data_IF_148729551970
#
_entry.id   IF_148729551970
#
_cell.length_a   1.000
_cell.length_b   1.000
_cell.length_c   1.000
_cell.angle_alpha   90.00
_cell.angle_beta   90.00
_cell.angle_gamma   90.00
#
_symmetry.space_group_name_H-M   'P 1'
#
loop_
_entity.id
_entity.type
_entity.pdbx_description
1 polymer ?
#
# COMPACT_ATOMS: atom_id res chain seq x y z
N UNK A 1 -10.98 -34.60 31.38
CA UNK A 1 -9.94 -35.80 31.58
C UNK A 1 -9.79 -36.46 30.04
N UNK A 2 -8.21 -35.93 29.27
CA UNK A 2 -7.97 -35.17 28.39
C UNK A 2 -7.05 -34.93 27.56
N UNK A 3 -7.28 -34.82 26.13
CA UNK A 3 -5.97 -34.68 24.79
C UNK A 3 -6.69 -33.20 24.18
N UNK A 4 -6.42 -33.61 22.88
CA UNK A 4 -6.40 -32.49 22.15
C UNK A 4 -7.72 -31.13 22.07
N UNK A 5 -7.71 -30.14 22.10
CA UNK A 5 -7.89 -29.14 22.55
C UNK A 5 -8.49 -28.31 21.13
N UNK A 6 -9.72 -28.13 20.91
CA UNK A 6 -10.11 -26.78 20.28
C UNK A 6 -11.10 -25.98 20.82
N UNK A 7 -11.17 -24.55 20.58
CA UNK A 7 -12.02 -23.59 21.01
C UNK A 7 -11.69 -22.76 19.81
N UNK A 8 -13.01 -21.96 20.07
CA UNK A 8 -12.91 -20.33 18.92
C UNK A 8 -12.77 -19.19 20.11
N UNK A 9 -11.18 -18.47 19.66
CA UNK A 9 -10.60 -17.44 20.39
C UNK A 9 -11.50 -16.44 20.00
N UNK A 10 -11.57 -16.15 20.99
CA UNK A 10 -12.20 -14.19 20.70
C UNK A 10 -11.68 -12.98 21.62
N UNK A 11 -11.45 -12.19 21.44
CA UNK A 11 -10.89 -11.02 21.88
C UNK A 11 -12.15 -10.30 22.58
N UNK A 12 -11.91 -10.07 23.82
CA UNK A 12 -12.81 -8.79 24.32
C UNK A 12 -12.85 -8.10 24.40
N UNK A 13 -14.03 -7.20 24.13
CA UNK A 13 -14.69 -5.78 23.78
C UNK A 13 -13.51 -4.06 23.80
N UNK A 14 -12.35 -4.62 25.08
CA UNK A 14 -11.69 -3.65 24.94
C UNK A 14 -10.14 -4.34 24.47
N UNK A 15 -9.65 -5.04 24.56
CA UNK A 15 -8.65 -5.90 23.33
C UNK A 15 -9.14 -5.26 22.33
N UNK A 16 -9.91 -5.93 21.67
CA UNK A 16 -10.76 -5.55 20.07
C UNK A 16 -9.97 -4.09 19.78
N UNK A 17 -10.74 -2.91 20.77
CA UNK A 17 -10.30 -1.97 20.17
C UNK A 17 -8.93 -1.49 20.51
N UNK A 18 -8.33 -1.75 21.29
CA UNK A 18 -7.22 -1.93 21.66
C UNK A 18 -6.24 -2.05 20.28
N UNK A 19 -6.39 -3.45 19.80
CA UNK A 19 -5.90 -3.87 18.61
C UNK A 19 -6.00 -3.34 17.55
N UNK A 20 -7.52 -2.92 17.48
CA UNK A 20 -7.79 -2.17 16.02
C UNK A 20 -6.78 -0.61 15.96
N UNK A 21 -6.81 -0.08 17.15
CA UNK A 21 -6.37 1.20 17.45
C UNK A 21 -4.43 0.73 16.93
N UNK A 22 -4.13 -0.34 17.35
CA UNK A 22 -2.60 -0.93 17.11
C UNK A 22 -2.57 -0.62 15.60
N UNK A 23 -3.58 -1.60 15.40
CA UNK A 23 -3.28 -1.72 13.66
C UNK A 23 -3.29 -0.74 12.49
N UNK A 24 -3.83 0.17 13.35
CA UNK A 24 -4.08 1.47 12.38
C UNK A 24 -2.74 1.98 12.66
N UNK A 25 -2.23 1.94 13.27
CA UNK A 25 -0.97 3.25 13.67
C UNK A 25 0.02 1.95 12.45
N UNK A 26 0.32 0.85 13.15
CA UNK A 26 1.05 -0.23 11.87
C UNK A 26 1.15 -0.05 10.63
N UNK A 27 -0.19 -0.26 10.38
CA UNK A 27 -0.79 0.50 9.13
C UNK A 27 -0.14 1.92 8.34
N UNK A 28 -0.06 2.92 9.24
CA UNK A 28 -0.06 4.35 8.79
C UNK A 28 2.11 4.60 8.78
N UNK A 29 2.60 3.19 9.86
CA UNK A 29 4.11 3.25 9.56
C UNK A 29 4.25 2.58 8.63
N UNK A 30 3.59 1.23 8.16
CA UNK A 30 3.94 0.82 6.86
C UNK A 30 3.95 1.22 5.53
N UNK A 31 2.59 2.47 5.96
CA UNK A 31 2.43 2.98 4.67
C UNK A 31 3.24 4.16 4.10
N UNK A 32 3.49 4.44 4.69
CA UNK A 32 5.08 5.74 5.14
C UNK A 32 6.07 5.46 4.16
N UNK A 33 6.69 3.88 4.37
CA UNK A 33 7.30 2.93 3.40
C UNK A 33 6.91 2.82 1.36
N UNK A 34 5.88 2.95 1.56
CA UNK A 34 5.03 2.97 0.15
C UNK A 34 5.26 4.39 -0.39
N UNK A 35 4.66 5.29 0.45
CA UNK A 35 4.63 6.68 -0.46
C UNK A 35 6.06 6.73 -0.62
N UNK A 36 7.06 6.77 0.18
CA UNK A 36 8.53 6.93 -0.41
C UNK A 36 8.81 6.61 -1.95
N UNK A 37 8.68 4.71 -1.93
CA UNK A 37 8.69 4.25 -3.20
C UNK A 37 7.96 4.93 -4.55
N UNK A 38 7.23 5.45 -4.05
CA UNK A 38 6.15 5.96 -5.33
C UNK A 38 6.50 7.26 -6.16
N UNK A 39 7.57 7.81 -5.35
CA UNK A 39 8.52 9.34 -5.61
C UNK A 39 8.98 8.59 -7.41
N UNK A 40 9.03 9.36 -7.89
CA UNK A 40 9.75 9.20 -9.25
C UNK A 40 10.45 10.63 -9.56
N UNK A 41 11.14 10.73 -10.95
CA UNK A 41 11.88 11.95 -11.48
C UNK A 41 11.20 11.49 -12.97
N UNK A 42 11.09 12.81 -13.71
CA UNK A 42 10.35 13.10 -15.32
C UNK A 42 10.84 14.19 -15.95
N UNK A 43 12.35 13.44 -16.45
CA UNK A 43 12.92 14.81 -17.26
C UNK A 43 12.82 14.79 -19.11
N UNK A 44 12.64 15.76 -19.35
CA UNK A 44 13.09 15.74 -20.87
C UNK A 44 14.26 15.58 -21.51
N UNK A 45 15.52 15.81 -20.79
CA UNK A 45 16.73 15.60 -21.43
C UNK A 45 16.68 14.35 -20.39
N UNK A 46 17.53 13.21 -21.73
CA UNK A 46 17.80 11.26 -21.36
C UNK A 46 19.57 11.76 -20.23
N UNK A 47 19.75 12.84 -20.46
CA UNK A 47 21.59 12.49 -19.77
C UNK A 47 21.62 13.12 -18.41
N UNK A 48 20.80 14.14 -17.98
CA UNK A 48 20.43 14.93 -16.71
C UNK A 48 19.38 13.56 -16.38
N UNK A 49 18.34 13.45 -16.56
CA UNK A 49 17.40 12.78 -16.33
C UNK A 49 18.28 11.56 -15.60
N UNK A 50 19.01 9.88 -16.59
CA UNK A 50 19.71 9.29 -15.94
C UNK A 50 20.85 9.39 -14.94
N UNK A 51 21.46 10.80 -14.75
CA UNK A 51 22.15 10.74 -14.03
C UNK A 51 21.30 11.36 -12.33
N UNK A 52 20.37 12.27 -12.58
CA UNK A 52 19.57 12.66 -11.42
C UNK A 52 19.10 11.44 -10.58
N UNK A 53 18.17 10.40 -11.86
CA UNK A 53 17.25 9.30 -11.47
C UNK A 53 18.19 8.61 -10.44
N UNK A 54 19.75 8.55 -10.70
CA UNK A 54 20.47 7.89 -10.50
C UNK A 54 20.69 8.25 -8.48
N UNK A 55 21.02 9.62 -8.48
CA UNK A 55 21.13 9.83 -7.57
C UNK A 55 19.99 10.28 -6.39
N UNK A 56 18.97 10.15 -7.10
CA UNK A 56 17.84 10.00 -6.45
C UNK A 56 17.16 8.69 -5.67
N UNK A 57 17.69 8.09 -6.82
CA UNK A 57 17.22 6.49 -5.90
C UNK A 57 18.52 5.93 -5.02
N UNK A 58 19.39 6.51 -4.91
CA UNK A 58 20.42 6.33 -3.64
C UNK A 58 19.69 6.35 -2.56
N UNK A 59 19.62 8.08 -2.78
CA UNK A 59 18.79 8.71 -1.88
C UNK A 59 17.70 8.07 -0.82
N UNK A 60 15.98 7.30 -2.36
CA UNK A 60 14.96 6.58 -1.72
C UNK A 60 15.33 5.78 -1.08
N UNK A 61 16.21 4.90 -1.52
CA UNK A 61 17.22 3.17 -1.01
C UNK A 61 16.84 3.78 0.95
N UNK A 62 17.79 4.73 1.16
CA UNK A 62 18.50 5.28 2.15
C UNK A 62 16.92 5.23 3.20
N UNK A 63 16.26 6.31 2.90
CA UNK A 63 15.12 6.74 3.40
C UNK A 63 13.98 5.38 3.75
N UNK A 64 13.32 4.52 2.59
CA UNK A 64 12.83 3.23 2.50
C UNK A 64 13.40 2.22 3.50
N UNK A 65 14.88 2.21 3.70
CA UNK A 65 15.41 1.34 4.65
C UNK A 65 15.06 1.58 6.15
N UNK A 66 15.65 3.02 6.39
CA UNK A 66 15.01 3.13 7.08
C UNK A 66 13.85 3.24 8.29
N UNK A 67 12.48 3.60 7.56
CA UNK A 67 11.48 3.44 7.25
C UNK A 67 10.65 2.10 8.02
N UNK A 68 11.08 0.75 6.57
CA UNK A 68 11.53 -0.37 6.87
C UNK A 68 11.74 -1.02 7.54
N UNK A 69 13.23 -0.25 8.45
CA UNK A 69 13.81 -0.78 9.96
C UNK A 69 12.56 -0.56 11.03
N UNK A 70 11.66 0.68 11.21
CA UNK A 70 10.43 0.86 11.78
C UNK A 70 9.34 0.13 12.28
N UNK A 71 8.94 0.03 10.61
CA UNK A 71 7.94 -1.07 10.69
C UNK A 71 7.77 -2.22 10.95
N UNK A 72 9.19 -2.61 11.00
CA UNK A 72 9.63 -4.57 11.12
C UNK A 72 9.44 -4.13 12.93
N UNK A 73 10.31 -3.22 13.06
CA UNK A 73 10.10 -3.17 14.57
C UNK A 73 8.93 -2.87 15.60
N UNK A 74 8.01 -2.66 15.00
CA UNK A 74 6.45 -2.38 15.12
C UNK A 74 5.50 -3.57 15.10
N UNK A 75 5.13 -4.33 16.42
CA UNK A 75 4.76 -5.33 16.77
C UNK A 75 3.57 -5.05 17.44
N UNK A 76 2.76 -6.21 17.28
CA UNK A 76 1.07 -5.86 17.95
C UNK A 76 1.32 -5.98 19.53
N UNK A 77 2.33 -6.67 19.82
CA UNK A 77 2.36 -6.20 21.28
C UNK A 77 2.41 -4.94 22.34
N UNK A 78 3.62 -4.17 21.24
CA UNK A 78 4.06 -2.95 21.74
C UNK A 78 2.68 -2.16 22.61
N UNK A 79 3.06 -1.59 23.10
CA UNK A 79 2.44 -0.40 24.15
C UNK A 79 2.02 -0.04 23.21
N UNK A 80 0.94 0.97 23.44
CA UNK A 80 0.41 1.92 22.20
C UNK A 80 0.92 3.45 21.82
N UNK A 81 1.40 4.38 23.01
CA UNK A 81 3.08 4.87 23.72
C UNK A 81 4.19 4.63 22.65
N UNK A 82 4.72 3.33 22.73
CA UNK A 82 6.02 3.27 21.76
C UNK A 82 5.14 3.10 20.76
N UNK A 83 4.72 2.50 19.55
CA UNK A 83 3.83 2.71 18.69
C UNK A 83 3.83 3.81 18.08
N UNK A 84 3.30 4.62 18.99
CA UNK A 84 2.83 6.05 18.65
C UNK A 84 3.79 6.82 18.36
N UNK A 85 4.84 6.97 19.18
CA UNK A 85 6.51 7.35 19.44
C UNK A 85 7.36 6.89 17.76
N UNK A 86 7.37 5.21 17.25
CA UNK A 86 7.45 4.64 16.31
C UNK A 86 6.83 5.39 14.99
N UNK A 87 5.62 5.40 15.30
CA UNK A 87 4.59 6.34 14.08
C UNK A 87 5.46 8.13 13.67
N UNK A 88 5.61 8.78 14.50
CA UNK A 88 6.13 9.93 15.06
C UNK A 88 7.57 10.35 14.37
N UNK A 89 8.68 9.32 14.82
CA UNK A 89 9.77 9.36 14.46
C UNK A 89 9.81 8.62 12.44
N UNK A 90 8.48 7.99 11.98
CA UNK A 90 8.34 7.69 10.80
C UNK A 90 7.99 8.55 9.82
N UNK A 91 7.22 9.94 10.77
CA UNK A 91 6.20 10.68 9.88
C UNK A 91 8.14 11.68 9.75
N UNK A 92 8.79 12.19 11.00
CA UNK A 92 9.65 12.98 10.38
C UNK A 92 11.15 12.27 9.61
N UNK A 93 10.75 11.02 9.40
CA UNK A 93 11.43 10.76 8.44
C UNK A 93 11.44 10.88 7.08
N UNK A 94 9.55 10.47 6.82
CA UNK A 94 8.90 11.07 5.57
C UNK A 94 9.23 12.31 5.43
N UNK A 95 8.73 13.33 6.36
CA UNK A 95 9.42 14.80 6.17
C UNK A 95 10.61 14.95 5.83
N UNK A 96 11.86 14.55 5.93
CA UNK A 96 12.48 15.17 5.74
C UNK A 96 12.93 14.43 4.07
N UNK A 97 12.35 13.52 3.90
CA UNK A 97 12.54 13.04 2.74
C UNK A 97 12.14 13.51 1.22
N UNK A 98 10.51 14.21 1.73
CA UNK A 98 9.68 15.18 1.10
C UNK A 98 10.09 16.26 0.87
N UNK A 99 10.69 17.18 1.49
CA UNK A 99 11.39 18.35 2.02
C UNK A 99 12.81 18.29 0.97
N UNK A 100 14.14 16.98 0.82
CA UNK A 100 14.28 16.95 -0.01
C UNK A 100 14.24 16.31 -1.55
N UNK A 101 13.25 16.14 -1.88
CA UNK A 101 12.40 15.62 -3.25
C UNK A 101 12.02 17.18 -4.02
N UNK A 102 11.15 18.15 -3.19
CA UNK A 102 10.64 19.12 -3.17
C UNK A 102 11.95 19.90 -3.61
N UNK A 103 12.94 20.28 -2.83
CA UNK A 103 13.39 21.61 -2.89
C UNK A 103 14.96 21.18 -4.19
N UNK A 104 15.42 20.16 -4.43
CA UNK A 104 16.07 19.68 -5.46
C UNK A 104 15.83 19.11 -6.72
N UNK A 105 15.09 18.00 -6.11
CA UNK A 105 15.04 17.02 -7.24
C UNK A 105 13.58 17.67 -8.21
N UNK A 106 12.82 17.90 -7.48
CA UNK A 106 11.55 18.40 -8.40
C UNK A 106 11.77 20.16 -8.81
N UNK A 107 12.54 20.58 -8.06
CA UNK A 107 12.84 21.59 -8.74
C UNK A 107 13.63 22.21 -9.99
N UNK A 108 14.76 20.60 -9.90
CA UNK A 108 15.66 20.47 -11.32
C UNK A 108 14.90 19.98 -12.39
N UNK A 109 13.37 19.37 -12.23
CA UNK A 109 12.78 18.58 -12.95
C UNK A 109 11.90 19.61 -13.16
N UNK A 110 11.15 20.90 -12.54
CA UNK A 110 10.09 21.70 -13.10
C UNK A 110 10.78 22.53 -14.10
N UNK A 111 12.44 23.05 -13.95
CA UNK A 111 12.75 23.81 -14.15
C UNK A 111 13.55 23.44 -15.53
N UNK A 112 14.11 22.48 -15.80
CA UNK A 112 14.26 21.77 -17.07
C UNK A 112 13.57 21.87 -18.00
N UNK A 113 11.90 21.22 -17.53
CA UNK A 113 11.17 21.26 -18.06
C UNK A 113 10.06 22.05 -18.93
N UNK A 114 10.94 23.78 -18.92
CA UNK A 114 10.32 24.75 -19.04
C UNK A 114 11.56 25.28 -20.18
N UNK A 115 12.38 24.49 -20.37
CA UNK A 115 13.35 24.82 -21.35
C UNK A 115 13.51 24.65 -22.75
N UNK A 116 13.96 25.03 -23.86
CA UNK A 116 13.93 24.89 -25.01
C UNK A 116 15.91 23.48 -25.10
N UNK A 117 15.44 22.73 -25.77
CA UNK A 117 16.52 22.11 -26.48
C UNK A 117 17.81 22.60 -26.61
N UNK A 118 18.01 24.18 -27.22
CA UNK A 118 19.13 25.17 -26.96
C UNK A 118 19.45 25.10 -25.69
N UNK A 119 18.48 25.90 -25.02
CA UNK A 119 18.90 26.01 -23.65
C UNK A 119 19.45 25.15 -22.85
N UNK A 120 19.02 23.87 -22.74
CA UNK A 120 19.45 23.09 -21.59
C UNK A 120 20.53 22.66 -22.40
N UNK A 121 21.06 22.99 -23.71
CA UNK A 121 22.48 21.87 -24.01
C UNK A 121 23.25 23.28 -23.49
N UNK A 122 23.19 24.36 -23.33
CA UNK A 122 23.85 25.53 -22.89
C UNK A 122 24.33 25.20 -21.50
N UNK A 123 23.44 25.09 -20.49
CA UNK A 123 23.21 24.63 -18.75
C UNK A 123 23.90 23.57 -18.95
N UNK A 124 23.98 22.54 -19.59
CA UNK A 124 23.86 21.06 -19.48
C UNK A 124 25.02 20.82 -18.29
N UNK A 125 26.22 21.12 -18.96
CA UNK A 125 27.28 20.60 -17.73
C UNK A 125 27.29 21.18 -16.25
N UNK A 126 26.79 22.43 -16.52
CA UNK A 126 26.47 23.03 -15.00
C UNK A 126 25.17 22.43 -13.99
N UNK A 127 24.33 21.74 -14.58
CA UNK A 127 23.19 21.33 -14.27
C UNK A 127 23.86 19.74 -13.74
N UNK A 128 24.94 18.99 -14.71
CA UNK A 128 25.10 17.74 -14.35
C UNK A 128 26.14 17.91 -13.05
N UNK A 129 26.51 18.88 -13.09
CA UNK A 129 27.69 19.54 -11.83
C UNK A 129 27.01 19.65 -10.67
N UNK A 130 25.90 20.02 -10.96
CA UNK A 130 25.10 20.08 -9.45
C UNK A 130 24.22 18.98 -9.09
N UNK A 131 24.16 18.06 -9.89
CA UNK A 131 23.45 16.66 -9.38
C UNK A 131 24.80 15.86 -9.41
N UNK A 132 26.18 16.09 -9.39
CA UNK A 132 27.31 15.64 -8.75
C UNK A 132 27.42 16.10 -7.52
N UNK A 133 27.26 17.37 -6.95
CA UNK A 133 26.89 17.54 -5.40
C UNK A 133 26.48 16.82 -4.94
N UNK A 134 25.10 16.25 -5.02
CA UNK A 134 23.99 15.91 -4.64
C UNK A 134 24.83 14.56 -3.80
N UNK A 135 24.78 14.73 -2.02
CA UNK A 135 25.41 14.29 -1.63
C UNK A 135 24.67 12.44 -1.49
N UNK A 136 26.00 11.12 -1.48
CA UNK A 136 25.35 10.15 -1.63
C UNK A 136 25.65 9.20 -0.29
N UNK A 137 26.26 10.01 0.94
CA UNK A 137 26.04 9.53 2.21
C UNK A 137 26.19 10.28 3.28
N UNK A 138 25.53 10.47 4.18
CA UNK A 138 25.53 10.75 5.63
C UNK A 138 24.47 12.03 5.68
N UNK A 139 23.45 11.69 6.97
CA UNK A 139 22.03 12.27 7.31
C UNK A 139 22.48 14.13 7.21
N UNK A 140 23.55 14.43 8.29
CA UNK A 140 23.95 15.72 8.46
C UNK A 140 24.25 16.76 7.71
N UNK A 141 25.40 16.32 6.58
CA UNK A 141 26.24 16.18 5.78
C UNK A 141 24.99 16.43 4.75
N UNK A 142 24.04 15.45 4.10
CA UNK A 142 23.17 15.98 3.31
C UNK A 142 22.46 16.71 3.09
N UNK A 143 21.64 17.45 4.11
CA UNK A 143 20.84 18.25 4.41
C UNK A 143 21.59 19.60 4.17
N UNK A 144 22.88 19.88 4.39
CA UNK A 144 23.85 20.78 4.53
C UNK A 144 24.08 21.02 3.11
N UNK A 145 24.56 19.99 2.41
CA UNK A 145 24.84 19.75 1.11
C UNK A 145 23.65 20.49 0.24
N UNK A 146 22.06 19.53 0.66
CA UNK A 146 21.35 20.43 -0.54
C UNK A 146 20.56 21.40 -0.40
N UNK A 147 21.52 22.25 0.63
CA UNK A 147 20.73 23.10 0.81
C UNK A 147 21.55 24.29 -0.08
N UNK A 148 23.10 24.19 -0.29
CA UNK A 148 23.91 24.43 -0.91
C UNK A 148 23.50 24.31 -2.61
N UNK A 149 23.32 23.54 -2.56
CA UNK A 149 23.16 22.77 -4.36
C UNK A 149 21.83 23.44 -4.40
N UNK A 150 20.58 23.32 -3.40
CA UNK A 150 19.59 24.23 -3.93
C UNK A 150 19.50 25.85 -3.97
N UNK A 151 20.52 26.68 -3.26
CA UNK A 151 20.93 27.68 -3.99
C UNK A 151 21.80 27.85 -5.23
N UNK A 152 22.51 26.43 -5.43
CA UNK A 152 22.80 26.94 -6.63
C UNK A 152 22.16 27.19 -8.10
N UNK A 153 21.42 25.95 -7.61
CA UNK A 153 20.12 25.84 -8.69
C UNK A 153 19.49 27.22 -8.81
N UNK A 154 18.88 27.38 -7.44
CA UNK A 154 18.04 29.17 -7.82
C UNK A 154 19.11 29.86 -8.63
N UNK A 155 20.23 29.59 -8.29
CA UNK A 155 21.10 30.96 -9.00
C UNK A 155 21.42 30.65 -10.14
N UNK A 156 21.36 29.44 -10.70
CA UNK A 156 21.08 29.28 -11.94
C UNK A 156 20.40 29.45 -13.05
N UNK A 157 18.96 28.68 -12.45
CA UNK A 157 18.05 29.54 -13.16
C UNK A 157 17.28 31.01 -12.96
N UNK A 158 17.62 31.34 -11.93
CA UNK A 158 17.11 32.87 -12.22
C UNK A 158 18.48 33.73 -12.80
N UNK A 159 19.60 33.19 -13.71
CA UNK A 159 20.36 34.19 -14.29
C UNK A 159 19.51 33.54 -16.05
N UNK A 160 19.12 32.07 -15.74
CA UNK A 160 19.13 32.09 -17.39
C UNK A 160 17.36 33.31 -17.25
N UNK A 161 16.49 33.06 -16.70
CA UNK A 161 15.21 33.77 -16.64
C UNK A 161 15.26 35.19 -16.74
N UNK A 162 16.33 35.83 -16.79
CA UNK A 162 17.18 37.53 -16.86
C UNK A 162 17.57 37.55 -18.40
N UNK A 163 18.37 36.67 -19.01
CA UNK A 163 18.73 36.61 -20.79
C UNK A 163 17.28 36.36 -21.63
N UNK A 164 15.89 35.66 -20.93
CA UNK A 164 15.09 35.42 -21.72
C UNK A 164 14.20 36.63 -21.66
N UNK A 165 14.29 37.72 -20.73
CA UNK A 165 13.94 38.79 -21.27
C UNK A 165 13.87 39.61 -22.17
N UNK A 166 15.11 39.20 -23.20
CA UNK A 166 15.54 40.02 -24.36
C UNK A 166 14.86 39.80 -25.48
N UNK A 167 13.75 38.62 -25.46
CA UNK A 167 13.51 37.67 -26.86
C UNK A 167 11.71 38.44 -26.59
N UNK A 168 11.00 39.14 -25.89
CA UNK A 168 9.80 39.04 -26.13
C UNK A 168 9.33 40.77 -26.28
N UNK A 169 9.57 41.59 -26.89
CA UNK A 169 8.96 42.32 -28.02
C UNK A 169 8.02 42.16 -29.07
N UNK A 170 7.30 41.51 -29.17
CA UNK A 170 6.15 41.55 -30.63
C UNK A 170 5.02 41.74 -28.89
N UNK A 171 4.14 42.96 -29.46
CA UNK A 171 2.97 43.25 -28.86
C UNK A 171 1.88 42.29 -29.24
N UNK A 172 1.66 41.65 -28.46
CA UNK A 172 -0.14 41.39 -28.41
C UNK A 172 -1.04 42.36 -27.58
N UNK A 173 -1.95 43.00 -27.94
CA UNK A 173 -2.43 44.19 -27.83
C UNK A 173 -3.68 43.12 -26.79
N UNK A 174 -3.77 43.00 -25.64
CA UNK A 174 -4.84 42.98 -24.84
C UNK A 174 -6.04 43.37 -25.11
N UNK A 175 -7.07 42.28 -25.37
CA UNK A 175 -8.22 42.34 -25.94
C UNK A 175 -9.47 41.86 -24.56
N UNK A 176 -10.11 43.00 -23.62
CA UNK A 176 -10.42 42.68 -22.01
C UNK A 176 -11.53 41.75 -23.08
N UNK A 177 -12.21 40.67 -22.38
CA UNK A 177 -13.00 40.15 -22.04
C UNK A 177 -13.68 40.15 -20.64
N UNK A 178 -14.80 41.48 -21.05
CA UNK A 178 -16.37 41.17 -19.98
C UNK A 178 -16.78 40.26 -20.60
N UNK A 179 -17.21 39.45 -19.03
CA UNK A 179 -18.10 38.25 -18.44
C UNK A 179 -19.95 38.98 -19.04
N UNK A 180 -20.05 38.45 -19.84
CA UNK A 180 -21.56 38.11 -20.10
C UNK A 180 -22.49 37.13 -20.16
N UNK A 181 -22.97 37.03 -18.91
CA UNK A 181 -24.53 36.01 -18.34
C UNK A 181 -25.06 36.21 -19.75
N UNK A 182 -25.21 35.14 -20.44
CA UNK A 182 -26.51 34.82 -21.36
C UNK A 182 -26.82 33.51 -20.94
N UNK A 183 -27.99 32.95 -19.96
CA UNK A 183 -29.58 32.39 -20.30
C UNK A 183 -30.11 32.95 -20.96
N UNK A 184 -30.16 32.50 -22.40
CA UNK A 184 -31.20 32.50 -23.23
C UNK A 184 -31.11 31.74 -24.01
N UNK A 185 -32.49 30.88 -23.74
CA UNK A 185 -32.79 29.74 -24.86
C UNK A 185 -33.02 30.37 -25.95
N UNK A 186 -32.40 29.32 -26.91
CA UNK A 186 -32.58 29.85 -28.45
C UNK A 186 -33.37 28.81 -29.37
N UNK A 187 -34.43 28.90 -29.41
CA UNK A 187 -35.40 27.99 -30.43
C UNK A 187 -35.11 28.97 -31.72
N UNK A 188 -34.63 28.15 -32.90
CA UNK A 188 -34.98 28.77 -34.26
C UNK A 188 -35.47 27.17 -34.86
N UNK A 189 -36.45 28.13 -35.34
CA UNK A 189 -37.29 27.37 -36.61
C UNK A 189 -36.36 27.57 -38.18
N UNK A 190 -36.46 26.62 -38.61
CA UNK A 190 -35.77 26.93 -40.35
C UNK A 190 -36.49 27.25 -41.24
N UNK A 191 -35.82 28.80 -41.48
CA UNK A 191 -36.27 29.33 -42.65
C UNK A 191 -35.12 28.73 -43.98
N UNK A 192 -35.02 28.13 -44.52
CA UNK A 192 -34.00 27.68 -45.84
C UNK A 192 -33.98 29.12 -46.97
N UNK A 193 -32.92 29.62 -46.73
CA UNK A 193 -32.26 30.55 -47.68
C UNK A 193 -31.08 30.19 -48.35
N UNK A 194 -31.34 30.07 -50.16
CA UNK A 194 -30.52 29.44 -51.14
C UNK A 194 -29.11 30.30 -51.38
N UNK A 195 -28.15 30.11 -50.62
CA UNK A 195 -27.17 30.95 -50.94
C UNK A 195 -26.23 29.61 -52.08
N UNK A 196 -26.09 30.56 -53.23
CA UNK A 196 -25.00 29.48 -54.08
C UNK A 196 -23.15 30.47 -54.01
N UNK A 197 -22.57 29.50 -54.11
CA UNK A 197 -21.15 29.43 -54.26
C UNK A 197 -20.00 29.82 -53.18
N UNK A 198 -19.27 29.56 -52.59
CA UNK A 198 -17.92 29.49 -52.29
C UNK A 198 -17.46 28.08 -52.32
N UNK A 199 -16.69 27.53 -52.88
CA UNK A 199 -15.53 26.54 -52.75
C UNK A 199 -14.29 26.76 -52.09
N UNK A 200 -13.73 27.76 -51.40
CA UNK A 200 -12.89 28.57 -50.63
C UNK A 200 -13.55 28.43 -48.74
N UNK A 201 -14.94 28.12 -49.37
CA UNK A 201 -15.72 29.02 -47.79
C UNK A 201 -15.76 27.47 -47.14
N UNK A 202 -16.33 26.33 -48.02
CA UNK A 202 -16.31 24.73 -48.06
C UNK A 202 -14.95 24.03 -47.75
N UNK A 203 -13.73 24.36 -48.34
CA UNK A 203 -12.42 24.78 -47.77
C UNK A 203 -11.99 24.64 -46.41
N UNK A 204 -12.49 25.69 -45.92
CA UNK A 204 -12.06 26.66 -44.81
C UNK A 204 -13.16 25.84 -43.70
N UNK A 205 -14.37 25.62 -43.91
CA UNK A 205 -15.09 24.83 -42.63
C UNK A 205 -15.04 23.64 -42.58
N UNK A 206 -14.40 22.27 -43.54
CA UNK A 206 -14.05 21.48 -43.71
C UNK A 206 -12.47 21.47 -42.82
N UNK A 207 -12.05 22.13 -43.25
CA UNK A 207 -10.84 22.29 -42.49
C UNK A 207 -10.36 22.72 -40.59
N UNK A 208 -11.64 23.09 -40.23
CA UNK A 208 -11.77 23.94 -38.89
C UNK A 208 -12.80 22.65 -38.37
N UNK A 209 -13.80 22.06 -39.37
CA UNK A 209 -13.98 20.46 -38.43
C UNK A 209 -13.26 19.59 -38.47
N UNK A 210 -12.18 19.63 -39.35
CA UNK A 210 -11.28 18.75 -39.06
C UNK A 210 -10.34 18.73 -37.62
N UNK A 211 -9.37 20.58 -37.78
CA UNK A 211 -9.23 20.72 -36.62
C UNK A 211 -9.50 20.88 -35.02
N UNK A 212 -10.76 21.12 -35.14
CA UNK A 212 -11.51 21.12 -33.87
C UNK A 212 -11.91 19.40 -33.37
N UNK A 213 -11.95 18.59 -34.26
CA UNK A 213 -12.21 17.55 -34.02
C UNK A 213 -11.30 16.76 -33.66
N UNK A 214 -10.11 17.07 -34.29
CA UNK A 214 -8.52 16.04 -33.84
C UNK A 214 -8.21 16.80 -32.58
N UNK A 215 -8.50 18.02 -31.88
CA UNK A 215 -8.08 19.06 -30.68
C UNK A 215 -8.93 18.35 -29.72
N UNK A 216 -9.96 17.93 -30.24
CA UNK A 216 -10.97 17.04 -28.64
C UNK A 216 -10.84 15.38 -28.45
N UNK A 217 -10.19 14.69 -29.83
CA UNK A 217 -9.78 13.98 -29.77
C UNK A 217 -8.56 13.71 -28.66
N UNK A 218 -7.75 14.11 -29.36
CA UNK A 218 -6.45 13.88 -28.67
C UNK A 218 -6.84 14.43 -27.08
N UNK A 219 -7.24 15.28 -26.52
CA UNK A 219 -8.01 15.38 -25.31
C UNK A 219 -8.20 14.20 -24.34
N UNK A 220 -9.55 13.38 -25.32
CA UNK A 220 -10.37 12.46 -24.98
C UNK A 220 -8.81 11.03 -24.90
N UNK A 221 -8.17 11.02 -26.11
CA UNK A 221 -7.22 10.27 -26.14
C UNK A 221 -5.75 10.46 -24.79
N UNK A 222 -5.61 11.73 -24.02
CA UNK A 222 -4.88 11.71 -23.14
C UNK A 222 -5.91 11.32 -21.86
N UNK A 223 -6.76 11.71 -21.52
CA UNK A 223 -7.99 10.95 -20.27
C UNK A 223 -8.09 9.38 -20.46
N UNK A 224 -7.76 9.29 -21.91
CA UNK A 224 -8.01 7.34 -21.89
C UNK A 224 -7.44 6.69 -21.32
N UNK A 225 -6.02 7.46 -21.60
CA UNK A 225 -4.35 6.66 -21.28
C UNK A 225 -3.90 7.21 -20.08
N UNK A 226 -4.68 8.14 -19.18
CA UNK A 226 -4.46 8.36 -17.60
C UNK A 226 -4.95 7.20 -16.92
N UNK A 227 -3.93 6.73 -16.15
CA UNK A 227 -4.31 5.72 -14.68
C UNK A 227 -5.45 5.74 -14.04
N UNK A 228 -5.83 7.53 -14.13
CA UNK A 228 -6.42 7.81 -12.88
C UNK A 228 -8.08 7.35 -12.48
N UNK A 229 -8.52 6.77 -13.84
CA UNK A 229 -9.78 6.63 -13.61
C UNK A 229 -10.60 5.17 -13.98
N UNK A 230 -11.61 5.27 -13.35
CA UNK A 230 -12.05 3.87 -13.56
C UNK A 230 -12.31 3.16 -14.78
N UNK A 231 -13.21 2.07 -15.39
CA UNK A 231 -13.65 1.60 -16.08
C UNK A 231 -14.82 2.67 -16.80
N UNK A 232 -15.74 2.66 -15.14
CA UNK A 232 -16.94 3.45 -16.02
C UNK A 232 -16.77 5.03 -16.49
N UNK A 233 -15.43 5.70 -16.19
CA UNK A 233 -14.91 6.94 -16.26
C UNK A 233 -14.32 6.63 -17.84
N UNK A 234 -14.02 5.65 -17.81
CA UNK A 234 -13.46 5.40 -19.49
C UNK A 234 -14.14 5.03 -20.64
N UNK A 235 -15.64 4.31 -20.28
CA UNK A 235 -16.69 4.26 -21.30
C UNK A 235 -17.23 5.53 -21.32
N UNK A 236 -17.33 6.57 -20.43
CA UNK A 236 -17.62 7.62 -20.67
C UNK A 236 -17.16 8.82 -21.61
N UNK A 237 -15.82 8.62 -21.38
CA UNK A 237 -14.86 9.27 -22.82
C UNK A 237 -14.71 8.34 -24.04
N UNK A 238 -14.81 7.15 -24.11
CA UNK A 238 -15.60 6.57 -24.92
C UNK A 238 -16.75 6.60 -26.02
N UNK A 239 -17.59 6.91 -25.14
CA UNK A 239 -19.11 7.53 -25.36
C UNK A 239 -18.85 9.12 -26.15
N UNK A 240 -18.31 9.90 -25.30
CA UNK A 240 -18.24 11.22 -25.90
C UNK A 240 -17.07 11.34 -27.35
N UNK A 241 -15.79 10.22 -27.26
CA UNK A 241 -15.17 10.14 -28.48
C UNK A 241 -16.36 9.72 -29.74
N UNK A 242 -17.05 8.59 -29.70
CA UNK A 242 -17.82 8.08 -30.77
C UNK A 242 -18.89 9.25 -30.84
N UNK A 243 -19.55 10.05 -30.01
CA UNK A 243 -20.59 10.93 -30.41
C UNK A 243 -19.89 11.68 -31.19
N UNK A 244 -18.83 12.39 -31.52
CA UNK A 244 -17.89 13.41 -31.76
C UNK A 244 -17.80 12.64 -33.41
N UNK A 245 -17.16 11.31 -33.63
CA UNK A 245 -17.54 11.07 -34.61
C UNK A 245 -18.37 10.39 -35.70
N UNK A 246 -19.78 10.53 -34.78
CA UNK A 246 -20.90 10.28 -35.12
C UNK A 246 -21.16 11.48 -36.17
N UNK A 247 -20.78 12.65 -35.86
CA UNK A 247 -21.24 13.75 -36.27
C UNK A 247 -20.50 13.62 -37.30
N UNK A 248 -19.31 13.71 -37.51
CA UNK A 248 -17.96 13.85 -38.63
C UNK A 248 -18.66 13.07 -39.83
N UNK A 249 -18.96 11.56 -39.15
CA UNK A 249 -19.36 11.01 -40.30
C UNK A 249 -21.19 10.92 -40.92
N UNK A 250 -21.54 11.59 -40.20
CA UNK A 250 -23.53 12.02 -41.12
C UNK A 250 -23.23 12.60 -42.08
N UNK A 251 -24.22 11.98 -43.48
CA UNK A 251 -24.07 12.16 -44.08
C UNK A 251 -25.17 12.91 -44.82
N UNK A 252 -25.89 13.12 -43.62
CA UNK A 252 -27.56 14.26 -43.94
C UNK A 252 -27.26 15.24 -43.79
N UNK A 253 -26.17 15.84 -43.03
CA UNK A 253 -26.38 17.29 -42.18
C UNK A 253 -25.19 18.18 -43.33
N UNK A 254 -24.65 19.42 -43.66
CA UNK A 254 -24.21 20.17 -44.60
C UNK A 254 -23.21 20.93 -43.57
N UNK A 255 -22.01 21.01 -44.25
CA UNK A 255 -20.77 21.47 -43.39
C UNK A 255 -21.18 22.44 -42.32
N UNK A 256 -21.66 23.40 -42.42
CA UNK A 256 -21.85 24.65 -41.57
C UNK A 256 -23.24 23.92 -40.34
N UNK A 257 -23.92 23.26 -40.73
CA UNK A 257 -24.72 22.54 -39.09
C UNK A 257 -23.43 21.63 -39.22
N UNK A 258 -22.79 20.70 -39.38
CA UNK A 258 -21.81 20.18 -38.84
C UNK A 258 -20.49 20.66 -37.92
N UNK A 259 -20.08 21.74 -38.49
CA UNK A 259 -19.27 22.63 -37.44
C UNK A 259 -19.74 23.29 -36.85
N UNK A 260 -21.19 23.62 -36.25
CA UNK A 260 -22.14 24.22 -34.96
C UNK A 260 -21.83 22.97 -34.44
N UNK A 261 -22.58 21.84 -34.79
CA UNK A 261 -22.66 20.92 -33.79
C UNK A 261 -21.26 20.06 -33.23
N UNK A 262 -19.97 20.48 -33.98
CA UNK A 262 -19.13 19.90 -33.64
C UNK A 262 -18.81 21.10 -32.78
N UNK A 263 -18.77 22.37 -32.86
CA UNK A 263 -18.48 23.49 -31.43
C UNK A 263 -19.04 22.70 -30.05
N UNK A 264 -20.52 23.26 -30.29
CA UNK A 264 -21.49 22.73 -29.29
C UNK A 264 -20.96 21.48 -28.42
N UNK A 265 -20.92 20.60 -29.45
CA UNK A 265 -20.27 19.16 -28.92
C UNK A 265 -19.15 19.17 -27.71
N UNK A 266 -17.88 19.88 -28.45
CA UNK A 266 -16.74 20.35 -28.00
C UNK A 266 -16.75 21.29 -26.96
N UNK A 267 -17.95 22.16 -26.74
CA UNK A 267 -18.17 22.77 -25.24
C UNK A 267 -18.75 22.11 -24.30
N UNK A 268 -19.71 21.13 -24.75
CA UNK A 268 -19.71 19.99 -23.44
C UNK A 268 -19.16 19.10 -23.41
N UNK A 269 -17.94 18.67 -23.84
CA UNK A 269 -16.82 17.64 -23.65
C UNK A 269 -16.04 18.31 -22.84
N UNK A 270 -15.57 19.22 -22.92
CA UNK A 270 -14.91 20.15 -21.82
C UNK A 270 -15.54 20.14 -20.85
N UNK A 271 -16.49 21.09 -20.49
CA UNK A 271 -17.75 20.60 -19.50
C UNK A 271 -17.60 19.76 -18.50
N UNK A 272 -17.92 18.49 -19.49
CA UNK A 272 -18.11 16.92 -18.72
C UNK A 272 -16.90 16.44 -18.19
N UNK A 273 -15.49 16.66 -19.05
CA UNK A 273 -14.26 15.93 -18.49
C UNK A 273 -13.17 16.95 -17.35
N UNK A 274 -13.63 18.42 -17.42
CA UNK A 274 -13.51 18.91 -15.88
C UNK A 274 -14.52 18.66 -14.36
N UNK A 275 -16.01 18.16 -14.40
CA UNK A 275 -16.62 17.38 -13.85
C UNK A 275 -16.12 16.11 -13.54
N UNK A 276 -15.83 15.49 -14.29
CA UNK A 276 -15.22 13.81 -14.32
C UNK A 276 -14.01 13.99 -13.22
N UNK A 277 -13.36 15.35 -13.78
CA UNK A 277 -11.81 15.29 -12.84
C UNK A 277 -11.89 15.98 -11.54
N UNK A 278 -12.95 16.55 -11.29
CA UNK A 278 -13.43 16.99 -9.83
C UNK A 278 -13.97 16.20 -9.51
N UNK A 279 -14.89 15.33 -9.75
CA UNK A 279 -15.08 13.87 -9.01
C UNK A 279 -13.69 13.12 -9.03
N UNK A 280 -13.11 12.45 -9.80
CA UNK A 280 -12.01 11.69 -9.65
C UNK A 280 -11.01 12.01 -8.52
N UNK A 281 -11.68 13.03 -7.72
CA UNK A 281 -10.64 12.87 -6.39
C UNK A 281 -10.88 12.29 -5.65
N UNK A 282 -12.20 12.05 -5.14
CA UNK A 282 -13.21 11.08 -4.24
C UNK A 282 -12.14 9.60 -4.88
N UNK A 283 -12.22 9.44 -5.96
CA UNK A 283 -11.69 7.84 -6.24
C UNK A 283 -9.99 7.90 -6.10
N UNK A 284 -9.43 8.98 -6.19
CA UNK A 284 -7.68 8.89 -6.00
C UNK A 284 -7.44 8.81 -4.92
N UNK A 285 -8.58 9.26 -3.68
CA UNK A 285 -8.35 8.99 -2.05
C UNK A 285 -8.42 7.63 -1.77
N UNK A 286 -9.76 7.53 -2.05
CA UNK A 286 -10.31 5.89 -2.11
C UNK A 286 -9.13 4.61 -2.68
N UNK A 287 -8.72 5.43 -3.77
CA UNK A 287 -7.28 4.36 -4.24
C UNK A 287 -6.23 4.39 -2.91
N UNK A 288 -6.07 5.48 -2.64
CA UNK A 288 -5.19 5.91 -1.67
C UNK A 288 -5.32 5.00 -0.48
N UNK A 289 -6.26 4.67 0.22
CA UNK A 289 -6.78 3.76 1.33
C UNK A 289 -6.82 2.27 0.43
N UNK A 290 -7.20 1.90 -0.25
CA UNK A 290 -7.11 0.47 -0.64
C UNK A 290 -5.26 0.48 -0.48
N UNK A 291 -4.81 1.18 -1.31
CA UNK A 291 -3.64 0.67 -0.89
C UNK A 291 -3.01 0.60 0.56
N UNK A 292 -3.00 1.82 1.13
CA UNK A 292 -3.04 1.21 2.98
C UNK A 292 -3.10 0.01 3.13
N UNK A 293 -4.51 -0.51 2.99
CA UNK A 293 -4.69 -2.19 3.50
C UNK A 293 -3.90 -2.97 2.85
N UNK A 294 -3.95 -2.42 1.54
CA UNK A 294 -3.70 -3.83 0.78
C UNK A 294 -1.48 -4.17 0.96
N UNK A 295 -0.99 -3.30 1.52
CA UNK A 295 -0.12 -2.93 1.92
C UNK A 295 -0.05 -3.79 2.95
N UNK A 296 -0.57 -2.96 3.73
CA UNK A 296 -0.88 -3.57 5.56
C UNK A 296 -0.42 -5.17 5.18
N UNK A 297 -1.54 -5.94 4.75
CA UNK A 297 -1.17 -7.09 4.73
C UNK A 297 -0.71 -7.65 4.05
N UNK A 298 0.23 -7.42 3.33
CA UNK A 298 1.12 -7.37 2.11
C UNK A 298 0.22 -8.41 0.70
N UNK A 299 -1.11 -7.91 0.06
CA UNK A 299 -1.78 -8.31 -0.51
C UNK A 299 -0.77 -8.20 -1.68
N UNK A 300 -0.50 -9.87 -2.45
CA UNK A 300 -0.20 -9.63 -3.75
C UNK A 300 -0.39 -9.22 -4.74
N UNK A 301 -1.82 -8.69 -5.39
CA UNK A 301 -2.55 -8.62 -6.74
C UNK A 301 -2.98 -7.22 -6.44
N UNK A 302 -1.86 -6.30 -6.09
CA UNK A 302 -2.44 -5.23 -5.86
C UNK A 302 -3.24 -4.49 -7.12
N UNK A 303 -4.20 -4.16 -7.59
CA UNK A 303 -5.30 -3.87 -8.62
C UNK A 303 -5.07 -2.09 -9.09
N UNK A 304 -4.54 -1.56 -10.13
CA UNK A 304 -4.60 -0.33 -10.08
C UNK A 304 -6.25 0.41 -10.73
N UNK A 305 -6.43 1.49 -10.39
CA UNK A 305 -7.56 2.42 -10.42
C UNK A 305 -8.36 1.64 -12.07
N UNK A 306 -7.51 1.21 -13.07
CA UNK A 306 -8.53 0.91 -14.20
C UNK A 306 -8.87 -0.06 -14.28
N UNK A 307 -8.27 -1.02 -13.46
CA UNK A 307 -8.99 -2.71 -12.51
C UNK A 307 -10.18 -2.44 -12.16
N UNK A 308 -10.81 -1.29 -11.35
CA UNK A 308 -11.87 -0.85 -10.87
C UNK A 308 -13.02 -0.92 -11.77
N UNK A 309 -14.61 -1.03 -11.50
CA UNK A 309 -15.82 -0.75 -12.44
C UNK A 309 -15.86 0.66 -12.21
N UNK A 310 -15.87 1.00 -10.95
CA UNK A 310 -16.41 1.96 -10.49
C UNK A 310 -15.63 2.70 -8.92
N UNK A 311 -15.90 3.79 -8.30
CA UNK A 311 -16.03 3.93 -7.33
C UNK A 311 -16.33 2.92 -5.33
N UNK A 312 -17.77 2.57 -5.90
CA UNK A 312 -18.47 1.51 -5.16
C UNK A 312 -17.31 0.17 -5.07
N UNK A 313 -17.31 -0.12 -6.16
CA UNK A 313 -15.70 -1.64 -6.19
C UNK A 313 -14.76 -0.79 -4.89
N UNK A 314 -14.07 0.18 -5.21
CA UNK A 314 -13.18 0.32 -4.68
C UNK A 314 -13.33 0.69 -3.04
N UNK A 315 -14.79 1.14 -2.77
CA UNK A 315 -15.01 0.96 -1.79
C UNK A 315 -15.10 -0.50 -1.43
N UNK A 316 -15.99 -1.56 -1.38
CA UNK A 316 -15.81 -2.94 -1.20
C UNK A 316 -14.86 -3.47 -1.03
N UNK A 317 -13.35 -3.31 -2.09
CA UNK A 317 -12.12 -4.10 -2.03
C UNK A 317 -11.79 -3.64 -0.89
N UNK A 318 -11.74 -2.07 0.06
CA UNK A 318 -11.17 -1.89 0.93
C UNK A 318 -11.46 -2.56 2.24
N UNK A 319 -13.21 -2.87 2.31
CA UNK A 319 -13.77 -3.51 3.06
C UNK A 319 -13.60 -4.78 3.37
N UNK A 320 -13.22 -5.80 2.61
CA UNK A 320 -12.39 -6.86 2.30
C UNK A 320 -11.30 -7.03 2.84
N UNK A 321 -10.35 -5.69 2.45
CA UNK A 321 -8.52 -5.80 2.78
C UNK A 321 -8.85 -5.66 4.53
N UNK A 322 -9.86 -4.67 5.03
CA UNK A 322 -9.67 -4.17 6.10
C UNK A 322 -10.35 -5.07 7.04
N UNK A 323 -11.37 -5.99 6.82
CA UNK A 323 -11.30 -7.22 7.67
C UNK A 323 -10.77 -8.40 7.65
N UNK A 324 -9.86 -8.36 6.48
CA UNK A 324 -8.46 -9.41 6.76
C UNK A 324 -7.45 -8.80 7.43
N UNK A 325 -7.21 -7.66 7.40
CA UNK A 325 -6.59 -6.98 8.14
C UNK A 325 -6.66 -7.19 9.51
N UNK A 326 -7.80 -7.30 10.20
CA UNK A 326 -8.77 -6.92 11.22
C UNK A 326 -8.41 -8.67 12.00
N UNK A 327 -8.76 -9.68 11.23
CA UNK A 327 -8.71 -10.81 11.04
C UNK A 327 -6.93 -11.47 11.55
N UNK A 328 -6.27 -10.76 11.13
CA UNK A 328 -4.65 -11.07 11.45
C UNK A 328 -3.84 -10.37 12.54
N UNK A 329 -4.49 -9.14 12.43
CA UNK A 329 -4.32 -8.47 14.02
C UNK A 329 -5.00 -9.15 15.23
N UNK A 330 -5.71 -9.50 14.83
CA UNK A 330 -6.55 -10.52 16.31
C UNK A 330 -5.54 -12.08 16.53
N UNK A 331 -5.35 -12.27 15.36
CA UNK A 331 -4.81 -13.46 15.45
C UNK A 331 -3.32 -13.48 15.97
N UNK A 332 -2.08 -12.46 15.19
CA UNK A 332 -1.42 -12.23 16.29
C UNK A 332 -0.97 -11.72 17.54
N UNK A 333 -2.53 -11.26 17.74
CA UNK A 333 -2.07 -10.93 19.32
C UNK A 333 -2.68 -11.57 20.14
N UNK A 334 -3.31 -12.80 19.73
CA UNK A 334 -3.74 -14.33 20.39
C UNK A 334 -2.87 -15.29 20.38
N UNK A 335 -1.52 -14.83 19.38
CA UNK A 335 -0.67 -15.72 19.20
C UNK A 335 0.72 -15.06 20.52
N UNK A 336 1.05 -14.19 20.33
CA UNK A 336 1.73 -13.39 21.34
C UNK A 336 0.84 -13.84 22.61
N UNK A 337 -0.06 -13.31 23.65
CA UNK A 337 -0.48 -13.53 24.42
C UNK A 337 -0.40 -15.37 24.59
N UNK A 338 -0.48 -15.95 23.90
CA UNK A 338 -0.16 -17.60 23.80
C UNK A 338 1.69 -17.91 24.27
N UNK A 339 2.04 -17.08 23.57
CA UNK A 339 3.43 -17.43 23.57
C UNK A 339 4.00 -16.78 25.23
N UNK A 340 3.24 -15.70 25.47
CA UNK A 340 3.46 -15.57 27.06
C UNK A 340 3.36 -15.99 27.98
N UNK A 341 1.88 -16.80 27.78
CA UNK A 341 1.54 -17.58 28.76
C UNK A 341 2.31 -19.13 28.71
N UNK A 342 2.62 -18.58 27.51
CA UNK A 342 3.23 -21.08 27.64
C UNK A 342 4.50 -20.31 27.83
N UNK A 343 5.35 -19.45 28.14
CA UNK A 343 7.15 -19.33 28.44
C UNK A 343 6.60 -19.01 29.77
N UNK A 344 5.50 -18.44 30.98
CA UNK A 344 5.38 -18.24 31.81
C UNK A 344 4.99 -19.81 32.69
N UNK A 345 4.39 -20.74 31.78
CA UNK A 345 4.39 -22.00 32.48
C UNK A 345 5.33 -22.99 32.17
N UNK A 346 6.36 -22.35 31.32
CA UNK A 346 7.66 -23.22 31.21
C UNK A 346 7.71 -23.68 29.75
N UNK A 347 6.89 -23.86 29.22
CA UNK A 347 7.51 -24.16 27.78
C UNK A 347 8.30 -23.16 26.90
N UNK A 348 8.92 -23.33 26.19
CA UNK A 348 9.44 -22.70 25.22
C UNK A 348 9.23 -23.02 23.89
N UNK A 349 9.37 -21.57 23.27
CA UNK A 349 9.15 -21.70 21.34
C UNK A 349 9.93 -22.43 20.50
N UNK A 350 9.80 -23.77 19.57
CA UNK A 350 10.97 -24.05 18.78
C UNK A 350 10.30 -23.07 17.51
N UNK A 351 11.35 -22.53 16.89
CA UNK A 351 11.45 -21.77 16.01
C UNK A 351 10.72 -22.44 14.43
N UNK A 352 9.88 -22.16 13.92
CA UNK A 352 9.45 -22.82 12.68
C UNK A 352 10.46 -23.35 11.94
N UNK A 353 11.34 -22.39 11.30
CA UNK A 353 12.76 -22.78 10.57
C UNK A 353 13.10 -24.38 11.11
N UNK A 354 12.97 -24.96 12.10
CA UNK A 354 13.56 -25.99 12.70
C UNK A 354 12.35 -27.37 12.48
N UNK A 355 11.41 -26.95 12.11
CA UNK A 355 10.29 -27.57 11.89
C UNK A 355 10.20 -28.29 10.33
N UNK A 356 9.85 -29.58 9.94
CA UNK A 356 10.44 -29.93 8.42
C UNK A 356 9.51 -29.59 7.66
N UNK A 357 8.29 -29.56 8.07
CA UNK A 357 6.85 -29.49 7.69
C UNK A 357 5.99 -28.19 8.24
N UNK A 358 6.95 -27.11 8.84
CA UNK A 358 5.31 -25.97 9.19
C UNK A 358 6.46 -24.88 8.58
N UNK A 359 5.96 -24.70 7.47
CA UNK A 359 6.03 -23.26 6.64
C UNK A 359 4.93 -22.66 6.92
N UNK A 360 3.61 -22.72 7.46
CA UNK A 360 2.33 -21.96 7.83
C UNK A 360 2.57 -21.20 9.11
N UNK A 361 2.67 -19.85 8.47
CA UNK A 361 2.65 -18.96 9.91
C UNK A 361 1.66 -18.98 10.96
N UNK A 362 1.35 -19.89 10.74
CA UNK A 362 -0.15 -19.75 11.74
C UNK A 362 0.22 -21.36 12.94
N UNK A 363 1.18 -21.90 12.88
CA UNK A 363 1.70 -23.00 13.47
C UNK A 363 2.41 -22.64 14.26
N UNK A 364 2.37 -22.86 15.74
CA UNK A 364 3.25 -22.76 16.68
C UNK A 364 3.61 -24.11 17.44
N UNK A 365 4.52 -23.94 17.88
CA UNK A 365 5.20 -25.59 18.65
C UNK A 365 5.80 -24.79 19.85
N UNK A 366 5.48 -25.10 20.84
CA UNK A 366 6.28 -25.29 22.24
C UNK A 366 6.56 -26.80 22.74
N UNK A 367 8.33 -26.62 23.25
CA UNK A 367 8.97 -27.77 23.74
C UNK A 367 8.42 -27.70 25.20
N UNK A 368 7.94 -29.18 25.53
CA UNK A 368 7.73 -29.02 26.74
C UNK A 368 8.78 -30.00 27.75
N UNK A 369 9.68 -30.54 26.71
CA UNK A 369 11.40 -31.62 26.84
C UNK A 369 11.40 -31.87 25.24
N UNK A 370 13.05 -32.94 25.22
CA UNK A 370 13.77 -32.74 24.15
C UNK A 370 13.19 -33.41 22.81
N UNK A 371 11.82 -34.29 23.53
CA UNK A 371 11.22 -35.88 22.91
C UNK A 371 9.59 -34.92 22.68
N UNK A 372 8.34 -34.18 23.42
CA UNK A 372 7.71 -33.76 23.70
C UNK A 372 7.50 -32.40 23.42
N UNK A 373 6.18 -31.86 22.50
CA UNK A 373 5.94 -30.41 22.56
C UNK A 373 4.47 -30.63 22.51
N UNK A 374 3.62 -29.21 22.33
CA UNK A 374 2.05 -28.65 22.16
C UNK A 374 2.34 -27.76 20.83
N UNK A 375 1.64 -28.79 20.08
CA UNK A 375 1.61 -28.11 18.93
C UNK A 375 0.29 -27.33 18.81
N UNK A 376 0.53 -25.98 18.20
CA UNK A 376 -0.57 -25.16 18.51
C UNK A 376 -0.84 -24.61 16.81
N UNK A 377 -2.60 -25.17 16.55
CA UNK A 377 -2.94 -24.42 15.31
C UNK A 377 -3.62 -23.72 15.43
N UNK A 378 -3.96 -21.84 14.59
CA UNK A 378 -4.63 -21.04 14.29
C UNK A 378 -4.76 -20.90 13.49
N UNK A 379 -6.61 -21.25 13.15
CA UNK A 379 -7.11 -21.54 11.76
C UNK A 379 -7.28 -20.15 10.56
N UNK A 380 -6.83 -20.05 9.53
CA UNK A 380 -6.92 -18.76 8.78
C UNK A 380 -8.40 -18.89 8.55
N UNK A 381 -9.21 -19.74 8.13
CA UNK A 381 -10.24 -20.21 7.33
C UNK A 381 -11.65 -20.52 7.82
N UNK A 382 -11.46 -20.31 9.18
CA UNK A 382 -12.48 -20.26 10.68
C UNK A 382 -12.15 -19.76 11.52
N UNK A 383 -13.03 -18.65 11.34
CA UNK A 383 -13.05 -17.75 12.27
C UNK A 383 -12.39 -18.13 14.15
N UNK A 384 -10.97 -17.78 13.73
CA UNK A 384 -10.56 -17.73 15.46
C UNK A 384 -10.35 -18.86 16.25
N UNK A 385 -10.13 -20.55 14.86
CA UNK A 385 -10.17 -21.23 15.83
C UNK A 385 -9.00 -21.69 16.13
N UNK A 386 -8.67 -22.22 17.46
CA UNK A 386 -7.17 -22.70 18.02
C UNK A 386 -7.15 -23.97 18.35
N UNK A 387 -6.22 -24.42 17.89
CA UNK A 387 -5.73 -26.02 18.31
C UNK A 387 -5.25 -26.24 19.03
N UNK A 388 -5.28 -27.13 20.23
CA UNK A 388 -3.80 -27.35 20.81
C UNK A 388 -4.03 -29.06 20.75
N UNK A 389 -2.34 -29.34 20.58
CA UNK A 389 -2.11 -30.73 20.57
C UNK A 389 -1.03 -31.28 20.84
N UNK A 390 -0.99 -32.04 22.19
CA UNK A 390 0.48 -32.64 22.32
C UNK A 390 1.02 -33.51 21.22
N UNK A 391 2.23 -33.63 21.01
CA UNK A 391 3.00 -34.15 19.55
C UNK A 391 4.04 -34.70 20.09
N UNK A 392 4.87 -35.83 19.82
CA UNK A 392 5.76 -36.27 20.09
C UNK A 392 6.79 -35.45 19.16
N UNK A 393 7.99 -35.32 19.45
CA UNK A 393 9.39 -34.36 18.90
C UNK A 393 10.16 -35.56 18.52
N UNK A 394 10.96 -35.23 17.52
CA UNK A 394 12.04 -36.47 17.18
C UNK A 394 12.29 -36.43 15.37
N UNK A 395 13.28 -37.12 14.79
CA UNK A 395 14.18 -37.01 13.57
C UNK A 395 13.22 -38.22 13.01
N UNK A 396 12.16 -38.76 13.18
CA UNK A 396 11.68 -39.87 13.02
C UNK A 396 9.84 -39.89 12.70
N UNK A 397 9.19 -39.86 11.82
CA UNK A 397 7.74 -40.08 11.97
C UNK A 397 6.97 -41.25 13.44
N UNK A 398 7.66 -42.59 13.06
CA UNK A 398 7.57 -43.59 14.29
C UNK A 398 7.28 -43.06 15.73
N UNK A 399 6.12 -43.81 16.46
CA UNK A 399 6.05 -43.76 17.68
C UNK A 399 6.42 -45.35 18.44
N UNK A 400 6.78 -45.93 18.95
CA UNK A 400 7.20 -46.47 20.13
C UNK A 400 5.99 -46.43 20.82
N UNK A 401 5.60 -47.55 21.54
CA UNK A 401 5.33 -48.04 22.88
C UNK A 401 5.61 -47.11 23.74
N UNK A 402 6.71 -47.13 24.21
CA UNK A 402 7.18 -46.04 25.19
C UNK A 402 7.08 -45.07 25.09
N UNK A 403 7.18 -43.70 24.02
CA UNK A 403 6.81 -43.09 23.55
C UNK A 403 5.57 -42.35 23.85
N UNK A 404 4.54 -43.42 23.04
CA UNK A 404 3.25 -43.47 23.23
C UNK A 404 2.41 -43.71 24.50
N UNK A 405 3.04 -44.35 25.32
CA UNK A 405 2.62 -43.75 27.15
C UNK A 405 2.95 -42.85 27.21
N UNK A 406 4.34 -41.98 26.97
CA UNK A 406 4.87 -40.79 27.29
C UNK A 406 3.34 -40.35 26.96
N UNK A 407 3.78 -39.88 26.18
CA UNK A 407 2.79 -38.73 25.18
C UNK A 407 1.41 -39.03 25.79
N UNK A 408 0.99 -40.12 26.39
CA UNK A 408 -0.70 -39.95 26.57
C UNK A 408 -0.35 -39.30 28.05
N UNK A 409 0.69 -39.94 28.91
CA UNK A 409 0.58 -38.91 30.29
C UNK A 409 1.07 -37.73 30.14
N UNK A 410 1.72 -36.94 29.08
CA UNK A 410 1.85 -35.38 29.07
C UNK A 410 0.51 -35.01 28.19
N UNK A 411 -0.41 -35.46 27.70
CA UNK A 411 -1.69 -35.74 27.64
C UNK A 411 -2.64 -35.04 28.72
N UNK A 412 -2.71 -36.19 29.43
CA UNK A 412 -3.15 -36.03 31.11
C UNK A 412 -2.93 -34.69 31.82
N UNK A 413 -1.42 -34.54 31.81
CA UNK A 413 -0.35 -33.80 32.46
C UNK A 413 -0.86 -31.98 32.36
N UNK A 414 -0.65 -31.88 30.62
CA UNK A 414 -1.13 -30.67 29.89
C UNK A 414 -2.81 -29.76 29.90
N UNK A 415 -3.99 -31.07 30.22
CA UNK A 415 -5.25 -31.14 30.52
C UNK A 415 -5.51 -30.74 31.59
N UNK A 416 -4.53 -31.10 32.91
CA UNK A 416 -4.99 -30.77 33.79
C UNK A 416 -4.94 -29.59 34.37
N UNK A 417 -3.24 -28.97 33.34
CA UNK A 417 -3.06 -27.62 33.74
C UNK A 417 -4.20 -26.42 32.87
N UNK A 418 -5.00 -26.98 31.44
CA UNK A 418 -5.54 -26.44 30.71
C UNK A 418 -6.41 -25.35 31.28
N UNK A 419 -7.18 -25.29 32.06
CA UNK A 419 -8.26 -24.41 32.72
C UNK A 419 -7.54 -23.07 33.07
N UNK A 420 -6.02 -23.40 33.86
CA UNK A 420 -5.48 -22.59 34.23
C UNK A 420 -4.86 -21.41 33.23
N UNK A 421 -4.58 -22.17 31.87
CA UNK A 421 -3.94 -21.26 31.02
C UNK A 421 -5.33 -20.85 30.48
N UNK A 422 -6.38 -21.06 30.25
CA UNK A 422 -7.54 -20.44 30.20
C UNK A 422 -7.80 -19.34 30.62
N UNK A 423 -7.83 -19.13 32.05
CA UNK A 423 -7.95 -17.90 32.75
C UNK A 423 -6.85 -17.30 32.76
N UNK A 424 -5.65 -17.61 32.74
CA UNK A 424 -4.52 -16.69 32.20
C UNK A 424 -5.07 -15.69 31.02
N UNK A 425 -5.20 -16.57 29.95
CA UNK A 425 -5.49 -16.03 28.10
C UNK A 425 -6.98 -14.83 28.54
N UNK A 426 -7.58 -15.26 29.27
CA UNK A 426 -9.03 -14.25 29.79
C UNK A 426 -8.47 -13.51 30.44
N UNK A 427 -7.95 -13.62 31.41
CA UNK A 427 -7.04 -11.86 32.64
C UNK A 427 -6.60 -11.46 31.25
N UNK A 428 -6.22 -11.62 30.00
CA UNK A 428 -5.27 -10.81 29.09
C UNK A 428 -6.41 -10.82 28.09
N UNK A 429 -7.24 -11.13 28.11
CA UNK A 429 -8.80 -10.55 27.38
C UNK A 429 -9.42 -11.15 25.92
N UNK A 430 -8.13 -12.99 25.97
CA UNK A 430 -8.04 -13.79 25.03
C UNK A 430 -9.01 -14.69 25.68
N UNK A 431 -10.24 -14.85 25.28
CA UNK A 431 -11.21 -15.75 25.54
C UNK A 431 -11.52 -17.00 24.62
N UNK A 432 -11.17 -18.26 25.22
CA UNK A 432 -11.47 -19.38 24.79
C UNK A 432 -13.17 -19.90 24.44
N UNK A 433 -13.88 -19.87 23.43
CA UNK A 433 -15.01 -20.02 23.51
C UNK A 433 -15.52 -21.33 23.18
N UNK A 434 -16.22 -22.21 23.41
CA UNK A 434 -17.33 -23.54 22.82
C UNK A 434 -15.58 -24.49 22.76
N UNK A 435 -15.13 -24.51 23.65
CA UNK A 435 -14.04 -25.32 24.62
C UNK A 435 -13.96 -26.68 23.87
N UNK A 436 -13.46 -27.52 23.50
CA UNK A 436 -14.16 -28.99 23.14
C UNK A 436 -13.32 -30.02 23.60
N UNK A 437 -13.40 -30.39 24.80
CA UNK A 437 -12.17 -30.74 25.82
C UNK A 437 -12.10 -32.75 25.16
N UNK A 438 -11.51 -32.84 24.18
CA UNK A 438 -11.02 -34.28 24.15
C UNK A 438 -10.32 -35.44 25.16
N UNK A 439 -11.11 -36.28 25.33
CA UNK A 439 -10.18 -37.09 26.39
C UNK A 439 -8.78 -37.69 25.59
N UNK A 440 -8.03 -38.08 26.75
CA UNK A 440 -6.52 -38.09 26.67
C UNK A 440 -6.68 -40.09 26.29
N UNK A 441 -6.00 -39.89 24.96
CA UNK A 441 -6.49 -41.08 23.71
C UNK A 441 -4.73 -41.50 23.10
N UNK A 442 -4.12 -42.27 23.14
CA UNK A 442 -3.28 -43.03 22.77
C UNK A 442 -3.08 -43.58 21.24
N UNK A 443 -4.77 -42.86 20.53
CA UNK A 443 -4.74 -43.21 19.00
C UNK A 443 -4.83 -42.02 18.48
N UNK A 444 -4.78 -40.79 19.51
CA UNK A 444 -4.78 -39.33 18.53
C UNK A 444 -2.78 -38.99 18.99
N UNK A 445 -2.03 -39.74 19.60
CA UNK A 445 -0.57 -39.31 19.32
C UNK A 445 0.00 -38.90 18.01
N UNK A 446 0.62 -38.35 17.73
CA UNK A 446 1.08 -38.21 16.72
C UNK A 446 2.58 -37.09 17.01
N UNK A 447 3.44 -37.11 15.68
CA UNK A 447 5.32 -36.86 15.93
C UNK A 447 5.61 -36.00 15.02
N UNK A 448 6.08 -34.63 15.50
CA UNK A 448 6.56 -34.05 14.34
C UNK A 448 8.15 -34.08 14.31
N UNK A 449 8.11 -33.91 12.53
CA UNK A 449 9.43 -34.59 12.68
C UNK A 449 10.40 -32.88 12.58
N UNK A 450 11.35 -32.88 13.23
CA UNK A 450 11.98 -31.69 13.49
C UNK A 450 13.65 -31.91 12.05
N UNK A 451 14.22 -31.26 11.92
CA UNK A 451 15.44 -30.87 10.88
C UNK A 451 16.45 -31.08 11.86
N UNK A 452 17.15 -32.49 11.15
CA UNK A 452 18.88 -32.83 12.06
C UNK A 452 19.18 -31.45 11.36
N UNK A 453 19.45 -30.43 11.99
CA UNK A 453 20.53 -29.47 12.38
C UNK A 453 20.67 -28.93 13.49
N UNK A 454 21.60 -29.10 14.50
CA UNK A 454 22.02 -28.42 15.94
C UNK A 454 21.00 -27.71 16.58
N UNK A 455 20.43 -28.38 17.26
CA UNK A 455 19.72 -27.96 18.99
C UNK A 455 20.56 -26.99 19.62
N UNK A 456 22.20 -26.60 19.30
CA UNK A 456 23.19 -26.17 20.23
C UNK A 456 23.24 -24.25 20.09
N UNK A 457 22.38 -23.94 19.20
CA UNK A 457 23.03 -22.34 19.21
C UNK A 457 22.27 -21.22 19.20
N UNK A 458 20.81 -21.70 19.22
CA UNK A 458 20.10 -19.90 19.67
C UNK A 458 18.40 -20.57 20.51
N UNK A 459 19.09 -21.03 21.78
CA UNK A 459 17.94 -20.87 22.82
C UNK A 459 17.67 -19.34 23.53
N UNK A 460 17.10 -18.70 22.71
CA UNK A 460 16.42 -17.22 23.06
C UNK A 460 16.54 -17.28 24.47
N UNK A 461 17.61 -17.75 25.49
CA UNK A 461 16.84 -17.49 27.22
C UNK A 461 17.63 -15.68 27.15
N UNK A 462 16.12 -15.32 27.17
CA UNK A 462 16.03 -14.13 27.76
C UNK A 462 15.97 -14.41 29.30
N UNK A 463 17.07 -14.89 30.26
CA UNK A 463 17.54 -14.88 31.26
C UNK A 463 16.55 -14.21 32.37
N UNK A 464 15.93 -14.99 33.40
CA UNK A 464 15.31 -15.09 34.66
C UNK A 464 15.58 -16.09 35.33
N UNK A 465 16.23 -16.00 36.16
CA UNK A 465 16.23 -17.28 36.87
C UNK A 465 14.88 -17.76 37.83
N UNK A 466 14.11 -18.78 37.28
CA UNK A 466 13.22 -19.50 38.12
C UNK A 466 13.70 -21.26 38.19
N UNK A 467 14.77 -21.48 39.15
CA UNK A 467 14.81 -22.67 39.32
C UNK A 467 13.82 -22.90 40.44
N UNK A 468 13.73 -24.27 40.16
CA UNK A 468 12.35 -24.90 40.87
C UNK A 468 10.88 -24.17 40.57
N UNK A 469 10.24 -25.27 39.64
CA UNK A 469 9.03 -25.62 39.58
C UNK A 469 8.26 -26.16 38.83
N UNK A 470 9.24 -27.27 38.93
CA UNK A 470 8.76 -28.89 38.31
C UNK A 470 7.91 -29.11 39.30
N UNK A 471 6.66 -29.04 39.60
CA UNK A 471 5.19 -29.40 40.34
C UNK A 471 5.05 -31.31 39.68
N UNK A 472 5.90 -31.93 40.19
CA UNK A 472 5.40 -33.26 40.21
C UNK A 472 3.99 -33.54 41.33
N UNK A 473 3.23 -32.89 40.61
CA UNK A 473 2.23 -33.56 41.20
C UNK A 473 1.87 -35.27 41.81
N UNK A 474 2.27 -35.66 43.06
CA UNK A 474 1.97 -36.46 43.51
C UNK A 474 0.46 -36.87 43.48
N UNK A 475 -0.44 -37.89 42.91
CA UNK A 475 -1.46 -38.40 42.94
C UNK A 475 -1.43 -39.22 44.12
N UNK A 476 -1.90 -38.51 45.26
CA UNK A 476 -2.17 -39.49 46.56
C UNK A 476 -3.68 -40.20 46.37
N UNK A 477 -3.63 -41.73 45.99
CA UNK A 477 -4.80 -41.94 45.97
C UNK A 477 -5.43 -42.46 47.01
#
# INVERSE_FOLDING_TARGET
MSGPKVSKAELDRMRQIEVQKKKQIMCEIKNKERIVNNFDIRIIDSDIHEKLAKKFEIIRKRYYKSLNELSKKSKIKMEIDKLERINENSETILRKFEKSYDTVFKKIEENINKLSQNEIQEIKMKIIHLVDEIPEKGETETEIILKNVEKNINKLFKVNNKDVGKIKNIEFQEIKLEKHDRRKIFSFSMKNKKVKKNEEISLSSSKEIEQNTEEILDKLYDFMKSDKYTIEDRQRFLCMEKEILDIKEEKGITLEIKKLLILEKKENIETNLKRIEVNNKEVEFLYDDYLKEAYYINHQNIKSIREFSSKEDIKSEIEILRKKGEEISKREYIKEQLDEVMLKHGYNVIDSEHIEKAKEDNRLLYEIDDSTGIDVFLSETQTQMVTLKIVGIGFDEEITERESDRLYEEQCNFCSMFPELVEELRIRGVILNEVRYNEANKKYNSKIKIKKNDKTKNKKKKSRENINNKKYREIKR
#
